data_IF_863848319491
#
_entry.id   IF_863848319491
#
_cell.length_a   1.000
_cell.length_b   1.000
_cell.length_c   1.000
_cell.angle_alpha   90.00
_cell.angle_beta   90.00
_cell.angle_gamma   90.00
#
_symmetry.space_group_name_H-M   'P 1'
#
loop_
_entity.id
_entity.type
_entity.pdbx_description
1 polymer ?
#
# COMPACT_ATOMS: atom_id res chain seq x y z
N UNK A 1 6.65 9.48 -4.01
CA UNK A 1 6.78 10.78 -4.48
C UNK A 1 7.74 11.26 -3.10
N UNK A 2 8.54 12.40 -3.16
CA UNK A 2 9.43 13.39 -2.40
C UNK A 2 10.38 12.73 -1.80
N UNK A 3 10.55 11.22 -1.43
CA UNK A 3 11.71 11.13 -1.03
C UNK A 3 13.30 11.53 -0.87
N UNK A 4 13.75 11.85 -2.02
CA UNK A 4 14.84 12.40 -2.39
C UNK A 4 15.17 13.89 -1.51
N UNK A 5 14.20 14.93 -1.96
CA UNK A 5 13.81 16.14 -0.76
C UNK A 5 13.40 15.74 0.65
N UNK A 6 13.44 14.81 1.15
CA UNK A 6 13.31 14.52 2.45
C UNK A 6 14.27 13.68 2.94
N UNK A 7 14.90 13.64 2.31
CA UNK A 7 16.02 11.94 2.44
C UNK A 7 16.71 12.57 3.90
N UNK A 8 17.61 14.27 3.83
CA UNK A 8 18.30 14.29 4.62
C UNK A 8 17.19 14.57 5.89
N UNK A 9 16.10 15.16 6.05
CA UNK A 9 15.23 15.40 7.22
C UNK A 9 15.07 14.10 7.92
N UNK A 10 14.60 12.96 7.24
CA UNK A 10 14.59 11.37 7.97
C UNK A 10 15.49 11.10 8.23
N UNK A 11 16.82 11.12 7.86
CA UNK A 11 17.57 10.99 8.60
C UNK A 11 18.01 11.43 9.66
N UNK A 12 17.84 12.55 9.94
CA UNK A 12 18.24 13.73 11.05
C UNK A 12 17.18 13.47 11.96
N UNK A 13 15.89 13.03 11.96
CA UNK A 13 14.73 13.26 12.94
C UNK A 13 14.63 11.55 13.04
N UNK A 14 15.41 10.73 12.42
CA UNK A 14 15.54 9.37 12.42
C UNK A 14 13.89 8.46 12.26
N UNK A 15 12.72 9.01 11.50
CA UNK A 15 11.47 8.58 11.28
C UNK A 15 11.40 9.16 9.60
N UNK A 16 10.32 8.33 9.09
CA UNK A 16 9.60 9.06 7.70
C UNK A 16 8.09 9.03 8.24
N UNK A 17 7.50 10.10 7.99
CA UNK A 17 5.99 10.16 7.41
C UNK A 17 5.63 9.77 6.37
N UNK A 18 4.75 8.89 6.27
CA UNK A 18 4.04 8.48 5.25
C UNK A 18 2.40 8.94 4.88
N UNK A 19 2.24 9.49 4.21
CA UNK A 19 1.07 10.15 3.52
C UNK A 19 0.11 9.44 2.27
N UNK A 20 -0.97 9.25 2.00
CA UNK A 20 -1.67 8.92 0.24
C UNK A 20 -0.95 9.92 -0.59
N UNK A 21 -1.46 10.95 -0.58
CA UNK A 21 -1.19 11.74 -1.72
C UNK A 21 0.05 12.97 -1.89
N UNK A 22 -0.07 12.97 -3.42
CA UNK A 22 1.18 14.84 -3.08
C UNK A 22 0.78 15.91 -3.02
N UNK A 23 -0.55 16.22 -2.44
CA UNK A 23 -0.89 17.07 -1.70
C UNK A 23 -0.39 17.54 -0.62
N UNK A 24 -0.76 16.25 0.11
CA UNK A 24 -0.32 16.41 1.44
C UNK A 24 1.44 16.35 1.65
N UNK A 25 1.94 15.64 1.04
CA UNK A 25 3.38 15.90 1.34
C UNK A 25 3.43 17.59 0.51
N UNK A 26 3.01 17.78 0.13
CA UNK A 26 3.78 19.21 -0.16
C UNK A 26 2.93 20.53 0.82
N UNK A 27 1.96 20.31 1.27
CA UNK A 27 1.58 20.76 2.05
C UNK A 27 2.52 20.89 3.61
N UNK A 28 2.16 19.42 3.87
CA UNK A 28 3.16 19.46 4.98
C UNK A 28 4.63 19.81 4.65
N UNK A 29 5.12 19.40 3.86
CA UNK A 29 6.99 19.95 3.58
C UNK A 29 6.26 21.55 3.65
N UNK A 30 5.39 22.08 3.01
CA UNK A 30 5.18 24.00 3.07
C UNK A 30 5.44 24.31 4.57
N UNK A 31 4.80 23.61 5.29
CA UNK A 31 4.56 24.01 6.81
C UNK A 31 6.19 23.67 7.79
N UNK A 32 6.88 23.03 6.82
CA UNK A 32 8.18 22.87 7.34
C UNK A 32 8.21 21.64 8.38
N UNK A 33 7.52 20.46 7.66
CA UNK A 33 7.41 19.17 7.80
C UNK A 33 7.89 18.64 7.21
N UNK A 34 9.62 18.39 7.30
CA UNK A 34 10.22 17.88 5.83
C UNK A 34 10.09 16.39 5.80
N UNK A 35 9.95 15.30 6.69
CA UNK A 35 10.75 14.01 7.09
C UNK A 35 9.48 13.29 5.84
N UNK A 36 8.80 13.77 5.32
CA UNK A 36 7.59 13.34 4.91
C UNK A 36 7.91 12.92 3.34
N UNK A 37 6.95 11.60 3.22
CA UNK A 37 7.21 10.97 1.80
C UNK A 37 5.41 10.77 0.98
N UNK A 38 5.23 10.36 0.16
CA UNK A 38 3.60 10.19 -0.59
C UNK A 38 4.08 9.08 -1.31
N UNK A 39 2.21 8.48 -1.47
CA UNK A 39 2.38 7.17 -2.32
C UNK A 39 2.45 7.37 -3.58
N UNK A 40 0.96 8.75 -3.91
CA UNK A 40 1.02 9.53 -4.73
C UNK A 40 -0.11 7.78 -5.68
N UNK A 41 -1.09 7.79 -5.41
CA UNK A 41 -2.50 7.14 -6.22
C UNK A 41 -2.18 5.87 -6.62
N UNK A 42 -0.56 5.29 -5.35
CA UNK A 42 -1.13 3.72 -5.70
C UNK A 42 -0.78 3.35 -4.17
N UNK A 43 -1.28 1.78 -4.33
CA UNK A 43 -0.76 1.28 -2.74
C UNK A 43 0.89 1.24 -2.54
N UNK A 44 0.73 1.40 -1.32
CA UNK A 44 2.40 1.24 -0.48
C UNK A 44 2.61 -0.29 -0.87
N UNK A 45 3.96 -0.59 -1.49
CA UNK A 45 4.43 -1.90 -1.81
C UNK A 45 5.78 -2.36 -1.11
N UNK A 46 5.92 -3.01 -0.99
CA UNK A 46 7.06 -3.52 -0.38
C UNK A 46 8.39 -3.22 -0.95
N UNK A 47 8.53 -2.60 -2.43
CA UNK A 47 9.47 -1.77 -3.01
C UNK A 47 9.58 -0.42 -2.35
N UNK A 48 8.47 0.26 -2.01
CA UNK A 48 8.41 1.19 -1.10
C UNK A 48 9.22 1.50 -0.13
N UNK A 49 8.68 0.43 0.57
CA UNK A 49 8.89 -0.05 2.06
C UNK A 49 10.57 -0.36 2.22
N UNK A 50 11.16 -1.20 0.95
CA UNK A 50 12.48 -2.03 0.89
C UNK A 50 13.62 0.06 0.70
N UNK A 51 12.67 1.02 0.04
CA UNK A 51 13.31 2.10 -0.48
C UNK A 51 13.55 2.82 0.77
N UNK A 52 12.55 2.51 1.63
CA UNK A 52 12.51 3.60 3.42
C UNK A 52 13.50 2.60 4.17
N UNK A 53 13.80 0.98 4.48
CA UNK A 53 14.24 0.75 5.09
C UNK A 53 16.20 1.22 5.15
N UNK A 54 16.31 1.58 3.94
CA UNK A 54 17.70 2.04 3.74
C UNK A 54 18.33 3.29 4.37
N UNK A 55 17.25 4.11 5.02
CA UNK A 55 17.26 5.54 5.66
C UNK A 55 16.49 5.31 6.85
N UNK A 56 15.76 4.57 7.31
CA UNK A 56 14.89 5.00 8.28
C UNK A 56 14.49 3.35 8.95
N UNK A 57 14.18 3.23 10.34
CA UNK A 57 13.69 2.00 10.83
C UNK A 57 12.39 2.45 11.40
N UNK A 58 11.96 3.58 11.21
CA UNK A 58 10.66 4.08 11.89
C UNK A 58 9.98 4.77 10.70
N UNK A 59 7.96 4.63 10.98
CA UNK A 59 7.50 5.35 9.64
C UNK A 59 6.03 5.49 10.49
N UNK A 60 6.23 6.66 9.96
CA UNK A 60 4.46 7.34 10.76
C UNK A 60 3.64 6.96 9.80
N UNK A 61 2.82 6.48 9.85
CA UNK A 61 1.56 6.55 8.87
C UNK A 61 0.68 7.67 9.39
N UNK A 62 0.67 8.73 8.19
CA UNK A 62 -0.17 9.62 8.44
C UNK A 62 -1.06 9.86 7.30
N UNK A 63 -2.51 8.77 7.08
CA UNK A 63 -3.04 8.13 6.03
C UNK A 63 -4.35 9.47 6.73
N UNK A 64 -5.38 9.48 5.23
CA UNK A 64 -6.82 10.22 5.79
C UNK A 64 -7.42 9.78 6.99
N UNK A 65 -8.57 10.65 7.40
CA UNK A 65 -8.84 10.43 8.89
C UNK A 65 -10.35 9.12 8.73
N UNK A 66 -10.84 9.13 7.15
CA UNK A 66 -11.89 8.47 6.69
C UNK A 66 -11.64 6.97 6.82
N UNK A 67 -12.40 6.41 6.29
CA UNK A 67 -12.28 4.32 6.48
C UNK A 67 -11.11 4.16 5.64
N UNK A 68 -11.35 4.70 4.32
CA UNK A 68 -10.36 4.21 2.68
C UNK A 68 -8.92 4.19 3.44
N UNK A 69 -8.31 5.76 3.89
CA UNK A 69 -7.58 5.89 4.45
C UNK A 69 -7.09 4.97 5.80
N UNK A 70 -7.95 4.47 6.83
CA UNK A 70 -8.00 3.57 8.12
C UNK A 70 -7.62 1.78 7.11
N UNK A 71 -8.33 1.71 6.26
CA UNK A 71 -8.18 0.26 5.61
C UNK A 71 -6.67 0.50 5.24
N UNK A 72 -6.63 1.79 3.97
CA UNK A 72 -5.01 2.05 3.67
C UNK A 72 -3.45 1.74 4.78
N UNK A 73 -3.73 2.43 5.71
CA UNK A 73 -2.89 2.32 7.05
C UNK A 73 -2.62 1.15 7.50
N UNK A 74 -3.84 0.20 7.50
CA UNK A 74 -3.31 -0.88 8.11
C UNK A 74 -2.36 -2.22 6.78
N UNK A 75 -3.18 -1.88 5.47
CA UNK A 75 -2.30 -2.42 5.01
C UNK A 75 -1.11 -2.10 4.73
N UNK A 76 -0.72 -0.78 4.54
CA UNK A 76 0.69 -0.59 4.86
C UNK A 76 1.80 -0.50 5.74
N UNK A 77 1.07 -0.75 6.89
CA UNK A 77 1.98 -1.07 7.97
C UNK A 77 2.23 -2.60 8.08
N UNK A 78 1.49 -3.52 7.64
CA UNK A 78 1.76 -5.26 7.78
C UNK A 78 2.90 -5.10 6.55
N UNK A 79 2.45 -4.14 5.35
CA UNK A 79 4.08 -4.39 4.22
C UNK A 79 5.65 -3.41 5.17
N UNK A 80 5.46 -2.48 6.23
CA UNK A 80 6.21 -2.21 6.72
C UNK A 80 6.90 -3.51 7.52
N UNK A 81 6.10 -3.79 8.18
CA UNK A 81 6.91 -4.59 9.47
C UNK A 81 7.33 -6.08 8.51
N UNK A 82 7.19 -6.16 7.67
CA UNK A 82 7.63 -7.57 6.44
C UNK A 82 9.12 -6.96 6.21
N UNK A 83 9.11 -5.65 5.73
CA UNK A 83 10.18 -4.89 5.58
C UNK A 83 11.10 -4.29 6.76
N UNK A 84 11.05 -5.17 7.85
CA UNK A 84 11.70 -4.82 9.06
C UNK A 84 11.68 -2.97 9.44
N UNK A 85 10.70 -2.42 9.20
CA UNK A 85 10.09 -1.45 9.30
C UNK A 85 9.54 -1.73 11.02
N UNK A 86 9.45 -0.33 11.65
CA UNK A 86 8.61 -0.13 12.78
C UNK A 86 7.72 0.92 12.31
N UNK A 87 6.36 0.92 12.18
CA UNK A 87 5.01 1.70 11.43
C UNK A 87 4.74 2.23 13.24
N UNK A 88 4.13 3.49 12.84
CA UNK A 88 3.01 4.02 14.11
C UNK A 88 2.17 4.87 13.20
N UNK A 89 1.07 4.83 14.11
CA UNK A 89 -0.26 5.54 13.36
C UNK A 89 -0.53 7.01 13.78
N UNK A 90 -0.58 7.69 12.77
CA UNK A 90 -1.53 9.19 13.75
C UNK A 90 -2.48 9.29 12.57
N UNK A 91 -3.59 9.71 13.04
CA UNK A 91 -4.82 10.30 12.70
C UNK A 91 -5.05 11.40 12.57
N UNK A 92 -5.45 12.25 10.93
CA UNK A 92 -5.93 13.53 10.95
C UNK A 92 -7.49 13.36 11.93
N UNK A 93 -7.84 14.18 12.30
CA UNK A 93 -9.34 13.98 12.59
C UNK A 93 -10.29 13.74 12.13
N UNK A 94 -11.64 13.19 12.02
CA UNK A 94 -12.57 12.82 10.81
C UNK A 94 -12.84 13.59 10.23
N UNK A 95 -12.87 12.57 9.02
CA UNK A 95 -13.18 13.01 7.91
C UNK A 95 -12.03 14.61 7.21
N UNK A 96 -10.83 14.70 7.87
CA UNK A 96 -9.77 15.76 6.96
C UNK A 96 -8.91 14.59 6.45
N UNK A 97 -8.14 15.11 5.37
CA UNK A 97 -6.88 14.73 5.38
C UNK A 97 -5.73 15.34 5.45
N UNK A 98 -4.41 15.05 5.80
CA UNK A 98 -3.15 15.64 6.39
C UNK A 98 -3.06 17.21 5.69
N UNK A 99 -3.68 17.31 4.40
CA UNK A 99 -3.37 18.99 4.23
C UNK A 99 -4.11 20.08 4.87
N UNK A 100 -5.85 19.22 4.95
CA UNK A 100 -6.79 20.40 5.56
C UNK A 100 -6.40 20.51 6.91
N UNK A 101 -5.94 19.43 7.65
CA UNK A 101 -5.40 19.34 9.15
C UNK A 101 -4.60 20.31 9.39
N UNK A 102 -3.24 19.99 8.37
CA UNK A 102 -2.46 21.10 8.74
C UNK A 102 -2.90 22.52 8.22
N UNK A 103 -3.95 22.66 7.42
CA UNK A 103 -4.58 23.99 7.18
C UNK A 103 -5.15 24.69 7.88
N UNK A 104 -6.05 23.94 8.87
CA UNK A 104 -6.91 24.45 9.84
C UNK A 104 -6.65 24.27 11.38
N UNK A 105 -5.25 23.49 11.89
CA UNK A 105 -5.27 23.55 13.14
C UNK A 105 -3.85 23.63 13.33
N UNK A 106 -3.21 24.12 12.34
CA UNK A 106 -1.76 24.25 12.44
C UNK A 106 -0.64 23.34 12.22
N UNK A 107 0.43 23.56 12.21
CA UNK A 107 1.66 22.51 12.28
C UNK A 107 2.04 21.82 13.33
N UNK A 108 2.02 22.96 14.42
CA UNK A 108 2.17 22.40 15.96
C UNK A 108 1.36 21.31 16.13
N UNK A 109 0.18 20.97 15.89
CA UNK A 109 -1.25 20.27 16.32
C UNK A 109 -0.36 19.19 15.61
N UNK A 110 -0.28 19.08 14.26
CA UNK A 110 0.44 17.93 13.64
C UNK A 110 1.60 17.39 13.85
N UNK A 111 2.31 17.90 14.36
CA UNK A 111 3.99 17.87 14.85
C UNK A 111 3.65 16.59 16.69
N UNK A 112 2.69 17.76 17.61
CA UNK A 112 2.61 17.54 18.49
C UNK A 112 1.34 15.89 18.49
N UNK A 113 0.83 15.70 17.48
CA UNK A 113 0.39 14.26 17.22
C UNK A 113 1.34 13.03 16.97
N UNK A 114 2.35 13.86 16.23
CA UNK A 114 3.49 12.73 15.68
C UNK A 114 4.11 12.53 16.68
N UNK A 115 4.48 12.95 17.67
CA UNK A 115 5.60 12.90 19.13
C UNK A 115 5.24 12.07 19.83
N UNK A 116 3.69 11.68 19.39
CA UNK A 116 2.74 10.65 20.64
C UNK A 116 1.72 9.85 19.33
N UNK A 117 2.62 9.00 18.69
CA UNK A 117 1.72 8.34 17.49
C UNK A 117 1.31 6.50 18.51
N UNK A 118 0.52 6.42 17.82
CA UNK A 118 -0.51 4.89 18.10
C UNK A 118 0.72 3.83 17.85
N UNK A 119 0.82 2.87 18.71
CA UNK A 119 1.44 2.15 17.93
C UNK A 119 0.44 1.10 16.84
N UNK A 120 1.20 0.83 16.08
CA UNK A 120 0.44 -0.08 14.30
C UNK A 120 -0.73 -1.04 15.41
N UNK A 121 -0.49 -2.14 15.92
CA UNK A 121 -1.15 -3.38 16.59
C UNK A 121 -1.82 -2.91 17.31
N UNK A 122 -2.09 -1.72 17.80
CA UNK A 122 -3.19 -0.89 18.92
C UNK A 122 -3.96 -0.53 17.70
N UNK A 123 -3.43 0.31 17.15
CA UNK A 123 -4.66 0.57 15.73
C UNK A 123 -5.15 -0.35 15.27
N UNK A 124 -4.52 -0.90 14.73
CA UNK A 124 -5.46 -2.77 14.15
C UNK A 124 -6.49 -3.19 14.93
N UNK A 125 -5.82 -3.26 16.41
CA UNK A 125 -7.09 -4.01 17.03
C UNK A 125 -8.50 -2.96 17.01
N UNK A 126 -7.99 -1.70 17.46
CA UNK A 126 -8.77 -0.93 18.26
C UNK A 126 -9.76 -0.88 16.54
N UNK A 127 -9.32 -0.48 15.78
CA UNK A 127 -10.12 -0.05 14.12
C UNK A 127 -11.40 -1.62 13.81
N UNK A 128 -10.52 -2.46 13.52
CA UNK A 128 -11.44 -3.31 13.35
C UNK A 128 -12.22 -3.98 14.88
N UNK A 129 -12.09 -3.36 15.89
CA UNK A 129 -13.18 -3.86 17.21
C UNK A 129 -12.67 -4.86 17.42
N UNK A 130 -11.27 -5.66 17.08
CA UNK A 130 -11.10 -6.72 17.16
C UNK A 130 -11.11 -7.43 18.94
N UNK A 131 -11.07 -6.63 19.91
CA UNK A 131 -11.62 -6.86 21.60
C UNK A 131 -12.33 -7.48 21.77
N UNK A 132 -13.59 -6.72 20.83
CA UNK A 132 -15.03 -6.80 20.86
C UNK A 132 -15.69 -8.19 19.79
N UNK A 133 -15.05 -8.52 19.13
CA UNK A 133 -15.33 -9.80 18.50
C UNK A 133 -15.45 -11.12 19.08
N UNK A 134 -16.64 -11.47 18.98
CA UNK A 134 -16.77 -13.01 19.40
C UNK A 134 -17.03 -14.22 18.71
N UNK A 135 -16.81 -15.46 18.80
CA UNK A 135 -17.69 -16.48 18.50
C UNK A 135 -16.49 -16.63 17.30
N UNK A 136 -17.15 -16.73 16.03
CA UNK A 136 -16.83 -17.05 14.50
C UNK A 136 -15.84 -16.54 14.41
N UNK A 137 -16.60 -15.06 14.59
CA UNK A 137 -16.06 -13.42 13.96
C UNK A 137 -14.33 -13.57 14.64
N UNK A 138 -14.43 -13.10 15.88
CA UNK A 138 -13.42 -13.20 16.55
C UNK A 138 -12.12 -14.60 16.17
N UNK A 139 -12.30 -15.42 16.14
CA UNK A 139 -11.53 -16.86 15.31
C UNK A 139 -10.83 -16.30 14.03
N UNK A 140 -12.13 -15.72 13.25
CA UNK A 140 -11.32 -15.52 12.09
C UNK A 140 -10.33 -14.27 11.89
N UNK A 141 -10.43 -13.39 12.78
CA UNK A 141 -9.84 -12.00 13.00
C UNK A 141 -8.25 -12.74 13.58
N UNK A 142 -8.12 -13.48 14.55
CA UNK A 142 -7.25 -14.21 15.35
C UNK A 142 -6.63 -14.69 13.95
N UNK A 143 -7.09 -15.68 13.10
CA UNK A 143 -6.97 -16.75 12.10
C UNK A 143 -5.62 -15.47 10.66
N UNK A 144 -6.94 -14.30 10.89
CA UNK A 144 -6.22 -13.24 9.82
C UNK A 144 -4.78 -12.25 10.55
N UNK A 145 -4.80 -12.44 11.73
CA UNK A 145 -3.54 -11.77 12.07
C UNK A 145 -2.50 -12.33 12.01
N UNK A 146 -2.65 -13.64 12.55
CA UNK A 146 -1.52 -15.32 12.59
C UNK A 146 -1.02 -15.23 11.03
N UNK A 147 -1.48 -15.14 9.96
CA UNK A 147 -1.47 -15.39 8.55
C UNK A 147 -0.65 -14.01 8.55
N UNK A 148 -0.83 -12.95 8.83
CA UNK A 148 0.14 -11.63 8.92
C UNK A 148 1.58 -11.39 9.23
N UNK A 149 1.29 -12.20 10.44
CA UNK A 149 2.58 -12.09 11.18
C UNK A 149 3.17 -13.53 10.82
N UNK A 150 3.00 -14.64 10.34
CA UNK A 150 3.37 -15.42 10.00
C UNK A 150 4.76 -15.09 8.57
N UNK A 151 4.47 -13.79 7.45
CA UNK A 151 4.94 -13.39 6.85
C UNK A 151 5.88 -12.30 7.12
N UNK A 152 5.95 -12.26 8.43
CA UNK A 152 7.28 -11.66 8.76
C UNK A 152 8.47 -12.25 9.13
N UNK A 153 9.38 -12.20 8.40
CA UNK A 153 10.58 -12.91 8.42
C UNK A 153 11.75 -12.75 9.83
N UNK A 154 12.19 -11.26 10.14
CA UNK A 154 12.34 -11.39 11.52
C UNK A 154 11.85 -11.78 12.62
N UNK A 155 12.36 -12.72 13.02
CA UNK A 155 11.85 -13.30 14.15
C UNK A 155 11.90 -12.51 15.82
N UNK A 156 12.87 -11.55 16.23
CA UNK A 156 12.38 -10.67 17.19
C UNK A 156 10.95 -9.71 17.08
N UNK A 157 10.54 -9.07 16.13
CA UNK A 157 9.53 -8.07 15.28
C UNK A 157 8.40 -9.57 15.71
N UNK A 158 8.38 -10.76 14.78
CA UNK A 158 6.99 -11.67 15.07
C UNK A 158 7.62 -12.02 16.43
N UNK A 159 8.12 -12.06 17.39
CA UNK A 159 7.69 -12.97 18.26
C UNK A 159 7.10 -11.65 19.19
N UNK A 160 7.84 -10.35 19.15
CA UNK A 160 6.54 -9.16 19.94
C UNK A 160 5.44 -9.02 19.39
N UNK A 161 5.45 -8.89 18.02
CA UNK A 161 3.60 -9.34 17.48
C UNK A 161 2.49 -10.32 17.82
N UNK A 162 3.47 -11.53 17.84
CA UNK A 162 2.89 -12.70 18.76
C UNK A 162 2.47 -12.04 20.27
N UNK A 163 3.86 -11.62 20.79
CA UNK A 163 3.33 -11.23 22.65
C UNK A 163 2.41 -10.27 22.65
N UNK A 164 2.23 -8.64 21.67
CA UNK A 164 1.19 -7.92 22.09
C UNK A 164 -0.01 -8.37 21.40
N UNK A 165 -0.52 -9.20 20.71
CA UNK A 165 -1.50 -9.55 20.25
C UNK A 165 -2.11 -10.47 21.27
N UNK A 166 -1.27 -11.72 21.79
CA UNK A 166 -1.75 -12.41 23.15
C UNK A 166 -2.22 -11.19 24.16
N UNK A 167 -1.30 -10.56 24.70
CA UNK A 167 -2.19 -9.52 25.34
C UNK A 167 -3.15 -8.68 25.39
N UNK A 168 -3.14 -8.36 24.03
CA UNK A 168 -3.97 -7.31 23.45
C UNK A 168 -5.70 -7.83 23.15
N UNK A 169 -5.68 -9.14 22.69
CA UNK A 169 -6.55 -10.11 22.66
C UNK A 169 -7.06 -11.15 23.68
N UNK A 170 -6.35 -11.55 25.14
CA UNK A 170 -6.25 -12.21 25.59
C UNK A 170 -6.32 -13.69 25.45
N UNK A 171 -5.51 -14.13 24.19
CA UNK A 171 -5.60 -15.34 23.56
C UNK A 171 -3.88 -16.28 24.00
N UNK A 172 -3.82 -17.11 24.45
CA UNK A 172 -2.81 -17.88 25.43
C UNK A 172 -1.70 -17.97 23.52
N UNK A 173 0.11 -17.08 24.12
CA UNK A 173 1.51 -17.00 23.33
C UNK A 173 1.36 -18.33 22.44
N UNK A 174 1.38 -19.86 23.37
CA UNK A 174 1.33 -20.89 22.45
C UNK A 174 0.35 -21.28 21.50
N UNK A 175 -1.05 -20.79 21.85
CA UNK A 175 -2.16 -21.43 21.01
C UNK A 175 -1.74 -20.48 19.64
N UNK A 176 -1.04 -19.33 19.73
CA UNK A 176 -0.94 -18.69 18.27
C UNK A 176 -0.02 -19.19 17.83
N UNK A 177 1.13 -19.41 18.44
CA UNK A 177 2.21 -20.29 18.07
C UNK A 177 1.88 -21.45 17.06
N UNK A 178 0.75 -22.00 17.67
CA UNK A 178 0.37 -23.55 17.05
C UNK A 178 -0.25 -23.16 16.25
N UNK A 179 -1.38 -22.25 15.74
CA UNK A 179 -1.71 -21.72 14.82
C UNK A 179 -0.91 -21.31 13.16
N UNK A 180 -0.05 -21.14 13.87
CA UNK A 180 1.00 -20.22 12.93
C UNK A 180 1.90 -21.38 12.71
N UNK A 181 2.03 -22.05 13.36
CA UNK A 181 2.72 -23.69 12.49
C UNK A 181 1.64 -24.61 11.22
N UNK A 182 0.75 -24.70 12.14
CA UNK A 182 -0.43 -25.86 11.60
C UNK A 182 -1.18 -24.86 10.42
N UNK A 183 -0.98 -23.61 9.92
CA UNK A 183 -1.25 -23.29 8.66
C UNK A 183 -0.53 -23.21 7.45
N UNK A 184 -0.81 -24.01 6.79
CA UNK A 184 0.06 -24.25 5.55
C UNK A 184 -0.23 -22.48 4.72
N UNK A 185 0.90 -22.16 4.60
CA UNK A 185 1.14 -20.80 3.85
C UNK A 185 1.02 -21.01 2.68
N UNK A 186 -0.41 -20.71 1.77
CA UNK A 186 -0.73 -20.43 0.58
C UNK A 186 -0.27 -18.96 0.84
N UNK A 187 0.41 -18.53 0.01
CA UNK A 187 0.43 -16.99 -0.58
C UNK A 187 -0.46 -16.31 -1.03
N UNK A 188 -2.07 -16.54 -0.26
CA UNK A 188 -2.86 -15.35 -0.80
C UNK A 188 -3.04 -14.35 -0.28
N UNK A 189 -2.01 -13.46 -0.59
CA UNK A 189 -2.62 -12.06 -0.75
C UNK A 189 -4.21 -11.62 -0.63
N UNK A 190 -4.75 -11.61 0.02
CA UNK A 190 -6.04 -11.37 0.20
C UNK A 190 -6.06 -9.90 -0.63
N UNK A 191 -6.17 -10.19 -1.81
CA UNK A 191 -6.53 -9.00 -2.22
C UNK A 191 -8.41 -8.67 -1.81
N UNK A 192 -8.59 -7.37 -1.12
CA UNK A 192 -9.90 -7.43 -1.35
C UNK A 192 -10.97 -7.39 -2.15
N UNK A 193 -12.00 -8.63 -2.06
CA UNK A 193 -12.95 -9.38 -3.40
C UNK A 193 -13.65 -8.13 -4.28
N UNK A 194 -13.53 -6.89 -3.82
CA UNK A 194 -14.04 -5.91 -4.22
C UNK A 194 -12.79 -5.01 -5.37
N UNK A 195 -11.68 -5.23 -5.11
CA UNK A 195 -10.33 -4.36 -5.99
C UNK A 195 -9.90 -5.42 -6.64
N UNK A 196 -9.45 -5.13 -7.82
CA UNK A 196 -9.01 -6.04 -9.08
C UNK A 196 -7.96 -6.24 -8.62
N UNK A 197 -6.61 -7.19 -8.50
CA UNK A 197 -5.25 -7.27 -8.34
C UNK A 197 -4.81 -6.32 -9.03
N UNK A 198 -3.69 -6.00 -8.17
CA UNK A 198 -3.10 -4.62 -8.64
C UNK A 198 -2.08 -5.56 -9.76
N UNK A 199 -2.00 -4.78 -11.18
CA UNK A 199 -0.88 -5.06 -12.22
C UNK A 199 0.26 -5.71 -12.04
N UNK A 200 0.79 -5.54 -11.13
CA UNK A 200 1.85 -6.09 -10.42
C UNK A 200 1.67 -7.66 -10.18
N UNK A 201 0.86 -7.55 -9.11
CA UNK A 201 0.86 -9.12 -9.01
C UNK A 201 0.05 -10.35 -9.98
N UNK A 202 -0.38 -9.61 -11.12
CA UNK A 202 -1.22 -10.22 -12.35
C UNK A 202 -0.43 -10.19 -13.58
N UNK A 203 1.26 -9.05 -13.40
CA UNK A 203 2.02 -9.00 -14.27
C UNK A 203 3.50 -9.21 -13.52
N UNK A 204 3.39 -10.27 -13.19
CA UNK A 204 4.77 -10.70 -12.49
C UNK A 204 5.87 -11.19 -13.09
N UNK A 205 6.28 -11.60 -14.62
CA UNK A 205 7.18 -11.91 -15.47
C UNK A 205 7.71 -10.73 -16.02
N UNK A 206 9.10 -11.12 -16.46
CA UNK A 206 9.55 -9.98 -17.29
C UNK A 206 8.76 -9.68 -18.65
N UNK A 207 8.25 -10.77 -19.04
CA UNK A 207 7.71 -10.79 -20.51
C UNK A 207 6.52 -10.43 -20.07
N UNK A 208 5.85 -10.66 -19.04
CA UNK A 208 4.63 -9.15 -18.88
C UNK A 208 4.84 -7.98 -18.76
N UNK A 209 6.02 -7.71 -18.05
CA UNK A 209 6.36 -6.53 -17.94
C UNK A 209 6.59 -5.57 -19.22
N UNK A 210 7.27 -6.21 -19.91
CA UNK A 210 8.27 -5.90 -21.30
C UNK A 210 6.80 -5.46 -22.43
N UNK A 211 5.64 -6.33 -22.30
CA UNK A 211 4.89 -6.51 -23.02
C UNK A 211 3.62 -5.09 -22.54
N UNK A 212 3.79 -4.91 -21.05
CA UNK A 212 3.12 -3.89 -20.80
C UNK A 212 3.62 -2.42 -21.07
N UNK A 213 4.81 -2.58 -20.98
CA UNK A 213 5.75 -1.20 -21.56
C UNK A 213 5.30 -1.15 -23.47
N UNK A 214 5.36 -1.92 -24.09
CA UNK A 214 4.98 -1.78 -24.91
C UNK A 214 3.37 -1.44 -25.15
N UNK A 215 2.90 -1.67 -24.88
CA UNK A 215 1.49 -1.15 -24.67
C UNK A 215 1.53 0.05 -24.00
N UNK A 216 1.78 0.89 -23.53
CA UNK A 216 2.16 2.02 -22.75
C UNK A 216 2.50 2.67 -23.94
N UNK A 217 3.56 2.11 -24.70
CA UNK A 217 3.95 3.40 -26.14
C UNK A 217 3.02 3.46 -27.25
N UNK A 218 1.88 2.39 -27.27
CA UNK A 218 0.68 2.60 -27.77
C UNK A 218 -0.42 3.77 -27.22
N UNK A 219 -0.09 4.19 -26.16
CA UNK A 219 -1.31 5.05 -25.00
C UNK A 219 -0.39 6.43 -24.90
N UNK A 220 1.00 6.79 -25.59
CA UNK A 220 1.35 7.82 -25.48
C UNK A 220 1.00 8.82 -26.62
N UNK A 221 1.09 10.22 -26.38
CA UNK A 221 0.55 11.09 -27.24
C UNK A 221 1.77 11.39 -28.32
N UNK A 222 2.52 10.56 -28.70
CA UNK A 222 3.69 10.28 -29.84
C UNK A 222 3.17 9.38 -31.04
N UNK A 223 2.18 10.22 -32.29
CA UNK A 223 1.49 9.55 -33.10
C UNK A 223 2.84 8.40 -33.94
N UNK A 224 4.62 9.40 -34.08
CA UNK A 224 5.61 8.16 -34.79
C UNK A 224 5.57 7.59 -34.08
N UNK A 225 5.83 6.79 -33.26
CA UNK A 225 6.10 6.01 -32.10
C UNK A 225 5.23 5.25 -32.03
N UNK A 226 3.66 5.29 -31.54
CA UNK A 226 3.08 4.69 -31.90
C UNK A 226 2.51 3.84 -33.50
N UNK A 227 2.65 4.48 -34.28
CA UNK A 227 2.60 3.79 -35.90
C UNK A 227 3.51 2.88 -35.98
N UNK A 228 5.02 3.30 -35.56
CA UNK A 228 6.07 2.22 -35.96
C UNK A 228 5.83 1.20 -34.79
N UNK A 229 5.47 1.23 -33.71
CA UNK A 229 4.73 0.04 -33.03
C UNK A 229 3.55 -0.76 -33.32
N UNK A 230 2.80 -0.08 -34.05
CA UNK A 230 1.60 -0.81 -35.01
C UNK A 230 2.07 -1.43 -35.89
N UNK A 231 3.02 -0.94 -37.10
CA UNK A 231 3.36 -1.61 -38.32
C UNK A 231 4.22 -2.57 -37.26
N UNK A 232 4.96 -2.87 -36.63
CA UNK A 232 6.11 -3.76 -35.96
C UNK A 232 5.73 -4.74 -34.99
N UNK A 233 4.27 -5.01 -34.37
CA UNK A 233 4.00 -5.79 -33.04
C UNK A 233 2.85 -6.57 -33.94
N UNK A 234 3.14 -7.90 -33.46
CA UNK A 234 1.64 -8.77 -33.56
C UNK A 234 0.79 -9.03 -32.34
N UNK A 235 -0.34 -9.31 -32.24
CA UNK A 235 -1.28 -9.90 -31.16
C UNK A 235 -0.59 -11.34 -31.05
N UNK A 236 0.06 -12.00 -31.08
CA UNK A 236 0.97 -13.25 -30.88
C UNK A 236 1.96 -13.06 -29.92
N UNK A 237 3.01 -12.14 -29.46
CA UNK A 237 3.64 -11.11 -28.66
C UNK A 237 3.28 -11.27 -26.94
N UNK A 238 1.68 -11.12 -26.99
CA UNK A 238 0.92 -11.03 -26.08
C UNK A 238 0.53 -12.37 -25.53
N UNK A 239 1.04 -13.07 -24.51
CA UNK A 239 0.97 -14.54 -24.05
C UNK A 239 0.00 -14.39 -23.10
N UNK A 240 -0.60 -12.93 -22.04
CA UNK A 240 -1.21 -13.31 -21.07
C UNK A 240 -2.79 -12.79 -21.54
N UNK A 241 -3.82 -13.90 -21.68
CA UNK A 241 -5.09 -13.09 -21.92
C UNK A 241 -5.47 -11.78 -21.63
N UNK A 242 -5.19 -10.90 -20.74
CA UNK A 242 -5.82 -9.78 -20.35
C UNK A 242 -5.29 -9.14 -21.15
N UNK A 243 -3.88 -8.93 -21.61
CA UNK A 243 -2.74 -8.47 -22.54
C UNK A 243 -2.82 -8.00 -23.75
N UNK A 244 -2.98 -9.33 -24.18
CA UNK A 244 -3.46 -9.78 -25.32
C UNK A 244 -5.01 -9.58 -26.23
N UNK A 245 -5.56 -9.08 -25.42
CA UNK A 245 -7.71 -8.51 -25.25
C UNK A 245 -7.02 -7.31 -25.58
N UNK A 246 -6.58 -6.31 -24.53
CA UNK A 246 -6.00 -5.03 -24.47
C UNK A 246 -4.97 -4.31 -25.53
N UNK A 247 -3.73 -5.10 -26.28
CA UNK A 247 -3.36 -5.21 -27.53
C UNK A 247 -4.58 -5.45 -28.55
N UNK A 248 -5.26 -6.19 -28.15
CA UNK A 248 -6.18 -5.85 -29.58
C UNK A 248 -7.07 -4.77 -29.89
N UNK A 249 -8.14 -4.07 -28.91
CA UNK A 249 -8.11 -2.93 -28.59
C UNK A 249 -6.63 -1.66 -29.00
N UNK A 250 -6.03 -1.56 -28.53
CA UNK A 250 -5.10 -0.55 -28.66
C UNK A 250 -4.43 -0.39 -30.09
N UNK A 251 -4.13 -1.33 -31.03
CA UNK A 251 -4.02 -1.61 -32.25
C UNK A 251 -4.85 -1.55 -33.25
N UNK A 252 -6.49 -1.44 -32.89
CA UNK A 252 -7.66 -1.11 -33.76
C UNK A 252 -7.45 0.20 -34.09
N UNK A 253 -7.18 0.49 -35.57
CA UNK A 253 -7.27 2.19 -35.64
C UNK A 253 -8.31 2.71 -36.06
N UNK A 254 -9.65 2.14 -35.46
CA UNK A 254 -10.75 2.48 -35.54
C UNK A 254 -11.27 3.18 -33.94
N UNK A 255 -10.55 2.51 -32.89
CA UNK A 255 -10.73 2.62 -31.50
C UNK A 255 -10.05 4.10 -31.15
N UNK A 256 -11.21 4.93 -29.93
CA UNK A 256 -10.38 5.69 -29.65
C UNK A 256 -9.34 5.37 -28.01
N UNK A 257 -7.99 6.25 -27.78
CA UNK A 257 -7.59 5.49 -27.30
C UNK A 257 -7.28 6.47 -25.73
N UNK A 258 -8.56 7.04 -25.65
CA UNK A 258 -8.71 7.92 -24.38
C UNK A 258 -8.91 6.78 -23.39
N UNK A 259 -8.53 7.08 -21.88
CA UNK A 259 -8.84 6.37 -20.58
C UNK A 259 -9.86 6.07 -20.57
N UNK A 260 -10.97 6.71 -21.07
CA UNK A 260 -12.59 6.87 -20.59
C UNK A 260 -13.34 5.57 -21.55
N UNK A 261 -12.96 5.78 -22.66
CA UNK A 261 -12.99 4.80 -23.70
C UNK A 261 -12.99 3.03 -23.62
N UNK A 262 -11.40 3.25 -23.39
CA UNK A 262 -10.62 1.72 -22.98
C UNK A 262 -11.48 1.12 -21.65
N UNK A 263 -11.84 2.07 -20.84
CA UNK A 263 -12.29 1.14 -19.29
C UNK A 263 -13.86 0.79 -19.76
N UNK A 264 -14.76 1.62 -20.76
CA UNK A 264 -16.18 1.33 -21.21
C UNK A 264 -15.69 0.20 -22.24
N UNK A 265 -14.93 -0.10 -23.16
CA UNK A 265 -14.90 -1.62 -23.58
C UNK A 265 -14.79 -2.87 -22.34
N UNK A 266 -13.93 -2.20 -21.55
CA UNK A 266 -13.69 -3.29 -20.61
C UNK A 266 -14.23 -3.76 -19.53
N UNK A 267 -16.00 -2.84 -19.41
CA UNK A 267 -16.92 -2.87 -18.07
C UNK A 267 -17.94 -3.65 -18.76
N UNK A 268 -18.26 -3.64 -20.72
CA UNK A 268 -19.71 -4.03 -21.63
C UNK A 268 -19.15 -6.01 -21.77
N UNK A 269 -18.02 -6.15 -20.82
CA UNK A 269 -17.78 -7.26 -21.23
C UNK A 269 -17.51 -8.67 -20.38
#
# INVERSE_FOLDING_TARGET
YGLQASRDAIRKEGYAILVEGYMDFLKLYQASIHPVVAVSGTAFTPSHATALSRITNKVVLLYDGDEAGGNAAIRAGWVLLKADLEPSIVRPPEGQDPDDWVGDAGKESVISAIDLPQRYIDFHVEYNQGSELQGADRQQYIIALVREIKGIENGIIRNDMVRIISEKLMVDEQDLIRTMKSQRVNPVYNADPELPPSPEVLFSSRVDKAQIELLQLLVQDNDSVRKYVMEHISLELFKTPLLKRLAGYLLDENLAVESSAIIEYFQDK
#
